data_IF_343661623161
#
_entry.id   IF_343661623161
#
_cell.length_a   1.000
_cell.length_b   1.000
_cell.length_c   1.000
_cell.angle_alpha   90.00
_cell.angle_beta   90.00
_cell.angle_gamma   90.00
#
_symmetry.space_group_name_H-M   'P 1'
#
loop_
_entity.id
_entity.type
_entity.pdbx_description
1 polymer ?
#
# COMPACT_ATOMS: atom_id res chain seq x y z
N UNK A 1 0.24 -53.62 9.48
CA UNK A 1 -0.76 -52.47 10.35
C UNK A 1 0.34 -51.40 10.04
N UNK A 2 1.54 -51.31 10.70
CA UNK A 2 2.45 -50.58 10.84
C UNK A 2 2.95 -49.77 9.43
N UNK A 3 3.32 -50.72 8.31
CA UNK A 3 3.76 -50.53 7.01
C UNK A 3 2.21 -49.28 6.27
N UNK A 4 1.71 -49.37 6.52
CA UNK A 4 0.32 -48.53 6.11
C UNK A 4 0.55 -46.66 6.75
N UNK A 5 0.48 -47.63 8.07
CA UNK A 5 0.58 -46.24 8.85
C UNK A 5 2.03 -44.97 8.80
N UNK A 6 2.67 -45.67 8.77
CA UNK A 6 4.46 -45.36 7.90
C UNK A 6 4.21 -44.53 6.79
N UNK A 7 3.44 -45.01 5.68
CA UNK A 7 3.80 -44.85 4.33
C UNK A 7 2.39 -43.46 4.09
N UNK A 8 0.92 -43.63 5.46
CA UNK A 8 1.07 -41.90 5.12
C UNK A 8 1.00 -41.11 6.02
N UNK A 9 1.79 -41.14 6.91
CA UNK A 9 2.54 -40.25 7.99
C UNK A 9 3.82 -39.87 7.14
N UNK A 10 4.29 -40.20 5.80
CA UNK A 10 5.31 -40.04 5.34
C UNK A 10 4.54 -38.96 3.92
N UNK A 11 3.41 -39.71 3.34
CA UNK A 11 2.89 -38.62 2.23
C UNK A 11 1.97 -37.44 2.80
N UNK A 12 1.80 -37.45 4.07
CA UNK A 12 1.31 -36.14 4.91
C UNK A 12 2.52 -34.92 4.83
N UNK A 13 3.23 -35.42 5.49
CA UNK A 13 4.83 -34.93 5.73
C UNK A 13 4.75 -33.94 4.45
N UNK A 14 5.37 -34.85 3.12
CA UNK A 14 5.42 -34.75 2.30
C UNK A 14 4.30 -33.22 1.38
N UNK A 15 3.32 -33.65 1.93
CA UNK A 15 2.03 -32.41 1.38
C UNK A 15 2.15 -31.11 2.05
N UNK A 16 2.58 -31.06 4.04
CA UNK A 16 2.65 -30.08 4.69
C UNK A 16 3.97 -29.54 4.14
N UNK A 17 4.72 -30.05 3.69
CA UNK A 17 6.22 -29.25 3.09
C UNK A 17 6.16 -28.60 1.66
N UNK A 18 5.30 -29.38 1.13
CA UNK A 18 5.31 -28.63 -0.11
C UNK A 18 3.96 -27.13 -0.11
N UNK A 19 3.01 -27.50 0.90
CA UNK A 19 1.80 -26.16 1.25
C UNK A 19 2.49 -25.10 1.54
N UNK A 20 3.78 -25.42 2.58
CA UNK A 20 4.74 -24.31 3.37
C UNK A 20 5.49 -23.57 2.50
N UNK A 21 6.90 -24.25 1.39
CA UNK A 21 7.09 -23.85 0.10
C UNK A 21 6.43 -22.87 -0.50
N UNK A 22 4.65 -23.05 -1.38
CA UNK A 22 4.06 -22.91 -1.94
C UNK A 22 3.72 -21.10 -1.18
N UNK A 23 3.24 -21.44 -0.09
CA UNK A 23 3.02 -20.16 0.98
C UNK A 23 4.02 -19.08 1.06
N UNK A 24 5.55 -19.38 0.56
CA UNK A 24 6.64 -18.32 0.24
C UNK A 24 6.93 -17.68 -0.46
N UNK A 25 6.42 -16.93 -0.34
CA UNK A 25 6.23 -16.12 -1.95
C UNK A 25 6.65 -16.39 -3.13
N UNK A 26 6.23 -16.77 -3.86
CA UNK A 26 6.86 -17.09 -5.24
C UNK A 26 7.67 -15.48 -5.83
N UNK A 27 8.54 -15.90 -6.54
CA UNK A 27 9.30 -14.30 -7.51
C UNK A 27 8.29 -13.22 -7.82
N UNK A 28 7.22 -13.84 -8.40
CA UNK A 28 6.21 -13.25 -8.50
C UNK A 28 5.65 -11.79 -7.15
N UNK A 29 5.25 -12.50 -6.06
CA UNK A 29 5.34 -11.72 -4.84
C UNK A 29 6.24 -10.62 -4.60
N UNK A 30 7.58 -11.22 -4.91
CA UNK A 30 8.94 -10.39 -4.10
C UNK A 30 9.14 -9.41 -5.13
N UNK A 31 8.47 -9.68 -6.64
CA UNK A 31 8.02 -8.11 -7.36
C UNK A 31 6.86 -7.60 -7.80
N UNK A 32 5.60 -7.69 -6.34
CA UNK A 32 5.30 -7.42 -6.47
C UNK A 32 5.14 -6.23 -7.35
N UNK A 33 4.74 -5.88 -8.02
CA UNK A 33 5.17 -4.16 -8.49
C UNK A 33 4.96 -3.56 -8.18
N UNK A 34 5.41 -2.63 -7.50
CA UNK A 34 5.71 -1.25 -7.14
C UNK A 34 5.13 -0.84 -8.53
N UNK A 35 4.46 -1.14 -9.48
CA UNK A 35 3.25 -0.72 -10.03
C UNK A 35 2.58 -0.61 -9.60
N UNK A 36 2.19 0.41 -8.62
CA UNK A 36 1.13 0.64 -7.98
C UNK A 36 0.38 0.90 -9.85
N UNK A 37 -1.47 0.30 -9.62
CA UNK A 37 -2.23 0.06 -10.77
C UNK A 37 -2.24 1.20 -11.23
N UNK A 38 -2.31 0.87 -12.52
CA UNK A 38 -2.81 2.19 -13.44
C UNK A 38 -4.09 2.27 -13.45
N UNK A 39 -4.99 1.90 -12.85
CA UNK A 39 -6.78 2.14 -12.29
C UNK A 39 -6.33 3.02 -11.02
N UNK A 40 -5.65 3.37 -10.30
CA UNK A 40 -5.83 4.64 -9.20
C UNK A 40 -5.53 5.73 -9.67
N UNK A 41 -6.13 6.72 -8.92
CA UNK A 41 -6.62 7.83 -9.03
C UNK A 41 -5.78 8.95 -9.23
N UNK A 42 -4.38 8.31 -8.67
CA UNK A 42 -3.40 9.51 -8.74
C UNK A 42 -2.42 9.26 -10.16
N UNK A 43 -2.95 8.22 -11.04
CA UNK A 43 -2.52 8.09 -11.96
C UNK A 43 -3.57 8.90 -13.20
N UNK A 44 -5.01 9.06 -12.98
CA UNK A 44 -5.66 9.93 -13.78
C UNK A 44 -5.05 10.85 -13.87
N UNK A 45 -5.19 11.64 -14.93
CA UNK A 45 -5.04 13.14 -15.73
C UNK A 45 -5.95 13.89 -14.37
N UNK A 46 -5.12 14.99 -13.57
CA UNK A 46 -5.68 15.47 -13.04
C UNK A 46 -6.76 16.38 -13.59
N UNK A 47 -8.02 16.36 -12.79
CA UNK A 47 -9.29 17.27 -13.48
C UNK A 47 -9.24 18.41 -13.41
N UNK A 48 -8.20 18.55 -12.33
CA UNK A 48 -8.08 20.28 -12.11
C UNK A 48 -7.29 21.08 -12.65
N UNK A 49 -8.01 22.23 -13.25
CA UNK A 49 -7.14 23.10 -14.23
C UNK A 49 -5.93 23.38 -13.81
N UNK A 50 -4.60 23.47 -14.57
CA UNK A 50 -3.43 23.32 -14.29
C UNK A 50 -3.13 24.96 -13.64
N UNK A 51 -2.84 24.56 -12.28
CA UNK A 51 -2.83 25.78 -10.80
C UNK A 51 -1.67 26.69 -11.61
N UNK A 52 -1.73 27.71 -12.20
CA UNK A 52 -0.87 28.83 -12.04
C UNK A 52 0.18 29.10 -11.77
N UNK A 53 1.16 30.00 -12.29
CA UNK A 53 2.25 30.04 -10.64
C UNK A 53 1.88 30.54 -9.89
N UNK A 54 3.00 29.90 -8.91
CA UNK A 54 2.95 29.71 -7.37
C UNK A 54 2.46 31.05 -6.70
N UNK A 55 1.55 31.50 -5.98
CA UNK A 55 1.24 33.05 -5.43
C UNK A 55 1.58 32.89 -4.05
N UNK A 56 2.03 33.97 -3.45
CA UNK A 56 2.14 33.58 -1.94
C UNK A 56 0.49 33.99 -1.63
N UNK A 57 -0.13 33.20 -1.10
CA UNK A 57 -1.41 33.27 -0.17
C UNK A 57 -1.47 34.51 1.22
N UNK A 58 -0.38 34.14 1.83
CA UNK A 58 0.39 34.80 3.01
C UNK A 58 0.88 35.60 2.98
N UNK A 59 0.84 36.94 2.25
CA UNK A 59 1.66 38.37 2.34
C UNK A 59 2.06 38.76 3.29
N UNK A 60 1.27 38.39 4.08
CA UNK A 60 1.23 39.17 5.61
C UNK A 60 0.88 37.96 6.53
N UNK A 61 2.27 37.72 6.67
CA UNK A 61 2.05 36.37 8.07
C UNK A 61 1.25 36.64 8.97
N UNK A 62 1.44 38.13 10.12
CA UNK A 62 0.99 38.78 11.08
C UNK A 62 -0.66 38.97 10.72
N UNK A 63 -1.29 39.48 10.05
CA UNK A 63 -2.80 39.00 9.52
C UNK A 63 -3.15 37.85 9.29
N UNK A 64 -2.26 37.15 8.75
CA UNK A 64 -2.50 35.77 8.64
C UNK A 64 -2.93 34.72 10.00
N UNK A 65 -2.09 34.88 10.51
CA UNK A 65 -1.70 34.59 12.47
C UNK A 65 -2.78 34.97 13.18
N UNK A 66 -3.11 36.41 12.87
CA UNK A 66 -4.28 36.75 13.69
C UNK A 66 -6.00 36.39 13.50
N UNK A 67 -5.71 36.30 11.94
CA UNK A 67 -7.60 35.27 11.55
C UNK A 67 -7.17 34.16 12.11
N UNK A 68 -6.11 33.27 12.25
CA UNK A 68 -6.03 32.19 12.72
C UNK A 68 -6.49 31.78 14.29
N UNK A 69 -5.56 32.64 14.94
CA UNK A 69 -6.32 33.33 16.47
C UNK A 69 -7.83 33.63 16.33
N UNK A 70 -7.95 34.19 16.11
CA UNK A 70 -9.88 34.46 15.94
C UNK A 70 -10.79 33.84 15.43
N UNK A 71 -10.26 32.42 14.48
CA UNK A 71 -10.97 31.45 14.64
C UNK A 71 -10.96 30.14 15.49
N UNK A 72 -9.94 30.10 16.55
CA UNK A 72 -9.32 29.29 17.78
C UNK A 72 -10.32 30.03 18.58
N UNK A 73 -11.03 31.23 18.99
CA UNK A 73 -11.78 31.52 20.34
C UNK A 73 -13.21 31.70 20.16
N UNK A 74 -13.66 31.34 19.13
CA UNK A 74 -15.07 30.78 18.57
C UNK A 74 -15.21 29.16 19.40
#
# INVERSE_FOLDING_TARGET
>A
MATRTIKTAKFLSVIVIAAGVAGCGTVKEKTAPCKRPANLTSYAADPRPECGPMSSINGNPSAAFAAIDAMMAE
#
